data_IF_909107397149
#
_entry.id   IF_909107397149
#
_cell.length_a   1.000
_cell.length_b   1.000
_cell.length_c   1.000
_cell.angle_alpha   90.00
_cell.angle_beta   90.00
_cell.angle_gamma   90.00
#
_symmetry.space_group_name_H-M   'P 1'
#
loop_
_entity.id
_entity.type
_entity.pdbx_description
1 polymer ?
#
# COMPACT_ATOMS: atom_id res chain seq x y z
N UNK A 1 12.52 -24.39 -33.14
CA UNK A 1 11.72 -23.74 -33.75
C UNK A 1 10.58 -23.13 -33.80
N UNK A 2 10.93 -21.28 -34.03
CA UNK A 2 10.54 -20.44 -33.69
C UNK A 2 8.47 -20.24 -34.07
N UNK A 3 8.13 -21.04 -34.84
CA UNK A 3 6.81 -21.27 -35.47
C UNK A 3 5.92 -21.86 -34.36
N UNK A 4 6.63 -22.82 -33.43
CA UNK A 4 5.88 -23.56 -32.90
C UNK A 4 5.04 -22.62 -31.58
N UNK A 5 5.72 -21.82 -31.13
CA UNK A 5 5.00 -20.67 -29.99
C UNK A 5 4.48 -19.99 -30.48
N UNK A 6 4.19 -19.90 -31.64
CA UNK A 6 3.48 -18.46 -32.04
C UNK A 6 2.04 -19.12 -32.34
N UNK A 7 1.78 -20.80 -32.57
CA UNK A 7 0.42 -21.60 -33.14
C UNK A 7 -0.41 -21.95 -31.59
N UNK A 8 0.09 -21.30 -30.34
CA UNK A 8 -0.49 -21.65 -28.98
C UNK A 8 -1.29 -20.94 -28.48
N UNK A 9 -1.16 -18.98 -29.11
CA UNK A 9 -1.46 -18.02 -28.64
C UNK A 9 -3.08 -18.07 -29.56
N UNK A 10 -2.87 -17.78 -30.54
CA UNK A 10 -3.85 -17.67 -31.41
C UNK A 10 -5.24 -18.37 -31.44
N UNK A 11 -5.37 -19.90 -31.23
CA UNK A 11 -6.25 -20.55 -31.07
C UNK A 11 -7.24 -20.39 -29.58
N UNK A 12 -6.39 -19.89 -28.62
CA UNK A 12 -7.47 -19.57 -27.73
C UNK A 12 -7.68 -18.43 -27.11
N UNK A 13 -8.65 -17.69 -27.86
CA UNK A 13 -9.21 -15.93 -27.48
C UNK A 13 -9.59 -16.22 -26.08
N UNK A 14 -9.52 -17.23 -25.20
CA UNK A 14 -9.54 -17.18 -23.66
C UNK A 14 -8.99 -18.04 -22.99
N UNK A 15 -8.20 -17.04 -21.85
CA UNK A 15 -6.79 -17.53 -20.93
C UNK A 15 -7.27 -17.95 -19.99
N UNK A 16 -7.28 -19.06 -18.95
CA UNK A 16 -7.54 -19.25 -17.89
C UNK A 16 -5.86 -19.16 -17.14
N UNK A 17 -6.06 -18.58 -15.81
CA UNK A 17 -5.06 -18.13 -15.03
C UNK A 17 -5.84 -18.79 -13.74
N UNK A 18 -4.66 -18.95 -13.13
CA UNK A 18 -4.64 -19.53 -11.82
C UNK A 18 -3.74 -18.76 -10.23
N UNK A 19 -3.16 -17.30 -11.33
CA UNK A 19 -2.44 -16.49 -10.71
C UNK A 19 -3.01 -15.29 -11.00
N UNK A 20 -3.16 -14.36 -10.03
CA UNK A 20 -4.52 -12.66 -10.47
C UNK A 20 -3.31 -12.02 -11.00
N UNK A 21 -2.25 -11.86 -10.12
CA UNK A 21 -1.01 -10.76 -11.22
C UNK A 21 -1.07 -11.65 -12.93
N UNK A 22 -0.89 -12.42 -13.19
CA UNK A 22 -0.81 -13.32 -14.86
C UNK A 22 -2.28 -12.64 -15.47
N UNK A 23 -3.18 -13.03 -14.62
CA UNK A 23 -4.44 -12.61 -15.22
C UNK A 23 -4.57 -10.72 -15.70
N UNK A 24 -4.41 -10.13 -14.83
CA UNK A 24 -3.97 -8.61 -14.55
C UNK A 24 -3.11 -8.53 -15.77
N UNK A 25 -2.08 -9.35 -16.30
CA UNK A 25 -1.31 -8.60 -17.10
C UNK A 25 -1.83 -8.18 -18.59
N UNK A 26 -2.28 -10.11 -18.73
CA UNK A 26 -3.01 -10.78 -20.09
C UNK A 26 -3.67 -9.79 -20.28
N UNK A 27 -5.03 -8.58 -19.11
CA UNK A 27 -5.48 -8.24 -19.58
C UNK A 27 -5.57 -6.64 -19.74
N UNK A 28 -4.14 -6.25 -19.21
CA UNK A 28 -3.39 -5.09 -19.74
C UNK A 28 -2.76 -5.24 -21.07
N UNK A 29 -2.57 -6.40 -21.34
CA UNK A 29 -2.41 -6.23 -23.07
C UNK A 29 -3.65 -6.59 -23.77
N UNK A 30 -4.57 -6.08 -23.39
CA UNK A 30 -5.85 -6.61 -24.43
C UNK A 30 -6.19 -8.06 -24.56
N UNK A 31 -5.71 -8.91 -23.70
CA UNK A 31 -6.25 -10.27 -24.02
C UNK A 31 -7.45 -10.98 -22.58
N UNK A 32 -8.42 -11.23 -23.10
CA UNK A 32 -9.50 -11.72 -22.69
C UNK A 32 -8.91 -13.00 -21.58
N UNK A 33 -8.76 -12.75 -20.37
CA UNK A 33 -8.24 -13.66 -19.40
C UNK A 33 -9.17 -13.44 -18.22
N UNK A 34 -9.30 -14.83 -17.89
CA UNK A 34 -9.77 -15.25 -16.59
C UNK A 34 -9.23 -16.05 -15.16
N UNK A 35 -9.19 -15.15 -14.17
CA UNK A 35 -8.73 -16.11 -13.07
C UNK A 35 -9.85 -17.39 -12.98
N UNK A 36 -9.21 -18.94 -12.22
CA UNK A 36 -10.16 -19.49 -12.30
C UNK A 36 -10.84 -19.55 -11.15
N UNK A 37 -10.88 -19.19 -10.50
CA UNK A 37 -11.76 -18.04 -8.91
C UNK A 37 -13.09 -17.85 -9.86
N UNK A 38 -12.91 -17.06 -10.56
CA UNK A 38 -13.87 -16.20 -10.99
C UNK A 38 -14.74 -17.13 -11.86
N UNK A 39 -14.15 -18.21 -12.30
CA UNK A 39 -14.89 -18.82 -13.30
C UNK A 39 -15.78 -19.97 -12.12
N UNK A 40 -15.08 -20.44 -11.08
CA UNK A 40 -15.92 -20.91 -9.86
C UNK A 40 -17.18 -20.21 -9.33
N UNK A 41 -16.70 -19.30 -8.62
CA UNK A 41 -17.74 -18.67 -8.47
C UNK A 41 -18.64 -17.38 -8.75
N UNK A 42 -18.45 -17.71 -10.73
CA UNK A 42 -19.34 -17.10 -11.44
C UNK A 42 -18.99 -14.94 -11.49
N UNK A 43 -18.01 -14.73 -10.55
CA UNK A 43 -17.63 -13.22 -10.75
C UNK A 43 -17.53 -12.76 -12.08
N UNK A 44 -17.77 -11.68 -12.17
CA UNK A 44 -17.56 -10.97 -13.64
C UNK A 44 -16.92 -10.27 -13.23
N UNK A 45 -15.69 -10.11 -13.02
CA UNK A 45 -14.52 -8.79 -13.13
C UNK A 45 -14.27 -8.06 -14.27
N UNK A 46 -15.34 -7.39 -14.72
CA UNK A 46 -15.38 -6.85 -16.35
C UNK A 46 -13.90 -5.38 -16.03
N UNK A 47 -14.28 -4.98 -14.91
CA UNK A 47 -12.69 -4.26 -14.47
C UNK A 47 -12.20 -4.70 -13.73
N UNK A 48 -10.54 -4.08 -14.23
CA UNK A 48 -9.23 -5.08 -13.13
C UNK A 48 -9.55 -3.54 -12.10
N UNK A 49 -9.98 -4.15 -10.48
CA UNK A 49 -9.60 -3.04 -9.38
C UNK A 49 -8.39 -2.48 -9.59
N UNK A 50 -8.09 -0.85 -9.42
CA UNK A 50 -6.65 0.25 -9.00
C UNK A 50 -5.87 -0.72 -7.77
N UNK A 51 -5.05 0.03 -7.85
CA UNK A 51 -4.28 -0.31 -6.90
C UNK A 51 -4.69 -0.17 -5.24
N UNK A 52 -5.29 1.24 -5.44
CA UNK A 52 -6.13 1.47 -4.52
C UNK A 52 -7.19 0.91 -3.74
N UNK A 53 -7.88 0.80 -4.75
CA UNK A 53 -9.28 -0.20 -4.86
C UNK A 53 -9.09 -1.38 -3.97
N UNK A 54 -7.38 -2.40 -4.91
CA UNK A 54 -7.11 -3.75 -4.35
C UNK A 54 -6.25 -3.14 -2.52
N UNK A 55 -5.65 -2.63 -2.66
CA UNK A 55 -5.53 -1.87 -0.72
C UNK A 55 -7.12 -1.68 -0.05
N UNK A 56 -8.02 -1.14 -0.71
CA UNK A 56 -9.06 -0.56 0.86
C UNK A 56 -9.54 -2.42 0.60
N UNK A 57 -9.71 -3.35 -0.84
CA UNK A 57 -10.40 -4.54 -0.17
C UNK A 57 -9.86 -5.24 0.82
N UNK A 58 -8.17 -5.04 0.83
CA UNK A 58 -7.35 -6.14 1.70
C UNK A 58 -8.11 -5.48 3.03
N UNK A 59 -8.22 -4.30 3.13
CA UNK A 59 -8.37 -3.15 4.67
C UNK A 59 -9.59 -4.41 5.38
N UNK A 60 -10.54 -4.00 4.07
CA UNK A 60 -11.68 -4.74 4.68
C UNK A 60 -11.55 -6.34 5.26
N UNK A 61 -10.95 -6.70 3.66
CA UNK A 61 -10.67 -8.15 4.41
C UNK A 61 -10.58 -8.54 5.52
N UNK A 62 -9.13 -7.67 6.16
CA UNK A 62 -8.26 -8.03 7.30
C UNK A 62 -8.83 -7.41 8.40
N UNK A 63 -9.69 -6.09 8.73
CA UNK A 63 -10.90 -6.31 9.35
C UNK A 63 -11.80 -7.00 10.05
N UNK A 64 -12.19 -7.83 8.71
CA UNK A 64 -13.78 -8.77 8.89
C UNK A 64 -12.93 -9.64 9.47
N UNK A 65 -11.86 -10.09 9.04
CA UNK A 65 -11.46 -11.55 9.67
C UNK A 65 -10.78 -11.18 11.15
N UNK A 66 -10.54 -10.49 11.47
CA UNK A 66 -9.85 -9.79 12.80
C UNK A 66 -10.77 -10.04 13.77
N UNK A 67 -12.39 -9.47 13.16
CA UNK A 67 -13.34 -9.76 13.85
C UNK A 67 -14.16 -10.61 14.23
N UNK A 68 -14.62 -11.30 12.56
CA UNK A 68 -15.03 -12.50 12.81
C UNK A 68 -14.41 -13.75 13.27
N UNK A 69 -12.83 -13.69 13.74
CA UNK A 69 -12.19 -15.09 13.63
C UNK A 69 -11.32 -14.81 14.96
N UNK A 70 -10.72 -13.95 15.33
CA UNK A 70 -10.31 -13.35 16.66
C UNK A 70 -11.11 -12.83 17.62
N UNK A 71 -12.29 -12.36 17.24
CA UNK A 71 -12.94 -11.17 18.15
C UNK A 71 -12.53 -10.50 18.42
N UNK A 72 -11.25 -9.74 17.68
CA UNK A 72 -10.40 -8.60 18.27
C UNK A 72 -11.37 -7.25 17.44
N UNK A 73 -11.82 -6.41 17.87
CA UNK A 73 -12.29 -4.52 17.71
C UNK A 73 -11.30 -4.50 17.17
N UNK A 74 -11.08 -3.81 15.81
CA UNK A 74 -9.87 -2.72 15.69
C UNK A 74 -10.32 -2.02 16.28
N UNK A 75 -9.60 -1.64 17.24
CA UNK A 75 -9.13 0.17 17.61
C UNK A 75 -8.47 0.87 17.12
N UNK A 76 -9.58 0.75 15.90
CA UNK A 76 -9.63 2.56 15.18
C UNK A 76 -9.51 3.18 16.41
N UNK A 77 -8.25 3.64 17.35
CA UNK A 77 -8.43 4.27 18.10
C UNK A 77 -8.40 5.98 17.41
N UNK A 78 -9.70 6.70 17.97
CA UNK A 78 -10.22 7.67 17.83
C UNK A 78 -9.50 8.63 17.93
N UNK A 79 -8.47 9.12 16.80
CA UNK A 79 -7.39 9.78 17.04
C UNK A 79 -8.19 10.99 16.95
N UNK A 80 -7.48 12.29 17.67
CA UNK A 80 -7.58 13.68 18.19
C UNK A 80 -7.61 14.55 17.13
N UNK A 81 -6.49 13.93 16.31
CA UNK A 81 -5.89 14.87 15.41
C UNK A 81 -6.02 14.23 13.85
N UNK A 82 -6.09 15.05 12.71
CA UNK A 82 -6.44 15.19 11.66
C UNK A 82 -4.94 14.71 10.26
N UNK A 83 -4.84 14.21 9.60
CA UNK A 83 -4.02 13.67 8.70
C UNK A 83 -4.35 14.13 7.16
N UNK A 84 -4.12 15.21 6.71
CA UNK A 84 -3.75 15.54 5.29
C UNK A 84 -2.74 15.25 4.93
N UNK A 85 -2.88 15.50 3.07
CA UNK A 85 -2.07 14.77 2.27
C UNK A 85 -2.11 15.66 0.93
N UNK A 86 -0.73 16.21 0.86
CA UNK A 86 -0.80 16.88 -0.42
C UNK A 86 -0.57 15.74 -1.54
N UNK A 87 -1.05 16.45 -2.95
CA UNK A 87 -0.93 15.44 -4.05
C UNK A 87 -0.07 14.53 -4.78
N UNK A 88 1.20 14.76 -3.97
CA UNK A 88 2.54 14.85 -4.21
C UNK A 88 3.06 13.34 -3.01
N UNK A 89 2.70 13.67 -1.91
CA UNK A 89 2.41 12.67 -1.11
C UNK A 89 1.59 10.86 -1.66
N UNK A 90 0.43 11.80 -1.74
CA UNK A 90 -0.58 10.56 -2.03
C UNK A 90 0.00 9.87 -3.30
N UNK A 91 0.38 10.49 -4.65
CA UNK A 91 1.10 10.23 -5.47
C UNK A 91 2.70 9.15 -5.43
N UNK A 92 3.48 9.71 -4.21
CA UNK A 92 4.41 8.71 -4.03
C UNK A 92 3.86 7.90 -3.04
N UNK A 93 3.17 7.62 -2.33
CA UNK A 93 2.62 6.86 -1.49
C UNK A 93 1.98 5.68 -2.22
N UNK A 94 1.16 6.08 -3.33
CA UNK A 94 0.71 5.12 -4.22
C UNK A 94 1.88 4.21 -4.83
N UNK A 95 3.03 4.82 -5.55
CA UNK A 95 3.88 4.60 -6.38
C UNK A 95 4.62 3.20 -5.06
N UNK A 96 4.59 3.35 -4.29
CA UNK A 96 5.30 2.54 -3.48
C UNK A 96 4.88 1.58 -2.67
N UNK A 97 3.32 1.91 -2.81
CA UNK A 97 2.33 0.86 -1.96
C UNK A 97 2.19 1.48 -0.46
N UNK A 98 2.45 2.18 -0.01
CA UNK A 98 2.58 2.91 1.28
C UNK A 98 0.92 3.13 1.70
N UNK A 99 0.73 2.29 2.92
CA UNK A 99 -1.14 2.51 3.16
C UNK A 99 -1.02 4.40 3.85
N UNK A 100 -2.12 4.53 3.97
CA UNK A 100 -2.29 5.98 4.69
C UNK A 100 -2.29 5.33 6.44
N UNK A 101 -2.45 4.50 6.72
CA UNK A 101 -2.48 3.39 8.02
C UNK A 101 -1.11 3.20 8.13
N UNK A 102 -0.43 3.32 7.45
CA UNK A 102 1.57 3.22 7.60
C UNK A 102 1.47 4.33 8.04
N UNK A 103 1.51 5.00 7.83
CA UNK A 103 2.06 6.85 7.44
C UNK A 103 1.09 7.83 9.27
N UNK A 104 -0.02 7.52 9.18
CA UNK A 104 -0.95 7.70 10.38
C UNK A 104 -0.08 6.76 11.74
N UNK A 105 0.40 6.01 11.23
CA UNK A 105 1.21 4.49 13.06
C UNK A 105 2.43 5.66 13.24
N UNK A 106 3.27 5.89 12.07
CA UNK A 106 4.20 7.28 12.23
C UNK A 106 4.19 8.36 12.82
N UNK A 107 2.97 8.87 12.38
CA UNK A 107 2.43 10.12 13.31
C UNK A 107 2.36 9.87 14.42
N UNK A 108 1.48 8.54 14.93
CA UNK A 108 1.16 8.23 16.05
C UNK A 108 2.35 8.25 17.52
N UNK A 109 3.36 7.66 16.50
CA UNK A 109 4.62 7.32 17.15
C UNK A 109 5.40 8.36 17.40
N UNK A 110 5.54 9.68 16.57
CA UNK A 110 6.31 11.03 16.78
C UNK A 110 5.33 11.16 17.70
N UNK A 111 3.51 11.39 17.85
CA UNK A 111 3.18 11.95 18.94
C UNK A 111 3.44 11.80 20.15
N UNK A 112 3.76 10.18 20.18
CA UNK A 112 4.48 9.91 21.78
C UNK A 112 5.51 10.40 22.17
N UNK A 113 6.47 10.26 20.89
CA UNK A 113 8.17 9.66 21.07
C UNK A 113 8.67 11.57 20.97
N UNK A 114 8.03 12.31 20.19
CA UNK A 114 8.25 13.64 19.87
C UNK A 114 9.69 13.53 19.44
N UNK A 115 10.20 12.28 18.29
CA UNK A 115 11.48 12.41 17.75
C UNK A 115 11.14 12.67 16.12
N UNK A 116 11.93 13.72 15.85
CA UNK A 116 11.50 14.13 14.23
C UNK A 116 12.98 15.16 14.17
N UNK A 117 13.63 15.46 13.17
CA UNK A 117 14.52 15.48 12.32
C UNK A 117 14.05 16.89 11.64
N UNK A 118 14.41 18.38 11.97
CA UNK A 118 13.80 19.39 11.36
C UNK A 118 14.65 19.67 10.00
N UNK A 119 14.20 19.56 8.84
CA UNK A 119 14.89 19.84 7.83
C UNK A 119 15.12 21.88 7.59
N UNK A 120 16.50 22.06 8.32
CA UNK A 120 16.43 23.85 7.83
C UNK A 120 15.73 24.30 6.65
N UNK A 121 16.25 23.73 5.86
CA UNK A 121 15.32 23.94 4.18
C UNK A 121 14.03 24.28 4.12
N UNK A 122 13.47 23.39 4.25
CA UNK A 122 12.37 23.39 4.06
C UNK A 122 11.03 24.14 5.27
N UNK A 123 11.79 23.65 6.19
CA UNK A 123 10.73 23.89 7.77
C UNK A 123 10.32 22.71 7.93
N UNK A 124 9.97 21.38 7.26
CA UNK A 124 8.97 20.59 7.56
C UNK A 124 10.01 19.31 8.64
N UNK A 125 9.35 18.50 9.60
CA UNK A 125 9.47 17.76 10.08
C UNK A 125 9.82 16.21 9.55
N UNK A 126 11.02 15.82 9.80
CA UNK A 126 11.20 14.13 9.38
C UNK A 126 10.99 13.24 10.41
N UNK A 127 9.87 12.37 10.95
CA UNK A 127 9.90 11.56 11.03
C UNK A 127 10.37 9.76 11.03
N UNK A 128 9.93 9.27 11.40
CA UNK A 128 10.79 7.88 10.89
C UNK A 128 9.90 6.37 12.49
N UNK A 129 9.24 5.41 11.78
CA UNK A 129 8.85 4.41 12.71
C UNK A 129 9.34 2.63 11.53
N UNK A 130 9.26 2.16 12.39
CA UNK A 130 9.58 0.76 11.94
C UNK A 130 8.57 -0.41 12.50
N UNK A 131 7.80 -0.69 11.41
CA UNK A 131 6.65 -1.50 10.73
C UNK A 131 6.66 -2.97 10.75
N UNK A 132 7.38 -3.77 11.65
CA UNK A 132 7.58 -4.93 11.30
C UNK A 132 9.09 -4.74 10.63
N UNK A 133 9.55 -5.29 9.21
CA UNK A 133 10.61 -5.65 8.75
C UNK A 133 10.89 -3.88 7.56
N UNK A 134 10.38 -3.20 7.79
CA UNK A 134 9.93 -1.93 7.05
C UNK A 134 9.96 -0.82 7.97
N UNK A 135 10.74 0.08 7.79
CA UNK A 135 11.02 1.57 8.05
C UNK A 135 10.75 2.18 7.05
N UNK A 136 9.59 3.02 8.15
CA UNK A 136 8.71 3.96 7.21
C UNK A 136 9.17 5.85 7.73
N UNK A 137 9.14 6.31 6.55
CA UNK A 137 9.54 7.96 6.94
C UNK A 137 8.41 8.66 6.37
N UNK A 138 8.21 9.74 7.17
CA UNK A 138 7.21 10.70 6.67
C UNK A 138 7.63 12.12 6.83
N UNK A 139 7.60 13.05 5.83
CA UNK A 139 8.09 14.28 6.31
C UNK A 139 6.44 15.25 6.03
N UNK A 140 6.07 15.92 7.19
CA UNK A 140 5.36 16.70 7.15
C UNK A 140 5.45 17.71 8.37
N UNK A 141 4.42 18.60 8.19
CA UNK A 141 4.40 20.22 9.00
C UNK A 141 3.07 19.65 10.36
N UNK A 142 3.51 20.53 10.99
CA UNK A 142 2.26 20.67 11.96
C UNK A 142 1.30 21.78 11.78
N UNK A 143 0.01 21.32 11.50
CA UNK A 143 -1.13 22.35 11.84
C UNK A 143 -1.56 22.06 13.36
N UNK A 144 -2.82 23.26 13.22
CA UNK A 144 -3.87 22.98 14.32
C UNK A 144 -4.45 22.22 14.42
N UNK A 145 -5.14 21.33 13.70
CA UNK A 145 -5.83 20.15 13.85
C UNK A 145 -5.14 19.02 13.55
N UNK A 146 -3.81 18.98 13.42
CA UNK A 146 -3.23 17.64 13.04
C UNK A 146 -2.12 17.94 12.45
N UNK A 147 -1.58 16.92 10.75
CA UNK A 147 -0.25 17.15 10.27
C UNK A 147 -1.10 17.10 8.81
N UNK A 148 0.08 17.87 8.38
CA UNK A 148 -0.11 18.02 6.80
C UNK A 148 0.90 17.33 5.98
N UNK A 149 1.29 16.04 5.73
CA UNK A 149 2.16 15.14 4.98
C UNK A 149 2.29 15.42 3.82
N UNK A 150 3.71 15.83 3.36
CA UNK A 150 4.12 16.39 2.20
C UNK A 150 5.07 15.26 1.66
N UNK A 151 5.77 14.02 2.22
CA UNK A 151 6.05 13.06 1.29
C UNK A 151 6.00 11.78 2.54
N UNK A 152 6.05 10.12 1.99
CA UNK A 152 6.29 9.19 2.79
C UNK A 152 6.94 8.18 1.45
N UNK A 153 7.89 7.32 2.93
CA UNK A 153 8.47 6.65 1.85
C UNK A 153 9.10 5.70 2.77
N UNK A 154 9.41 4.46 2.09
CA UNK A 154 9.83 3.07 2.58
C UNK A 154 10.87 2.62 2.39
N UNK A 155 12.26 1.50 3.52
CA UNK A 155 12.59 1.05 2.88
C UNK A 155 13.21 -0.16 4.07
N UNK A 156 13.32 -1.44 3.40
CA UNK A 156 13.76 -2.62 4.50
C UNK A 156 15.16 -2.68 4.63
N UNK A 157 15.78 -1.64 4.84
CA UNK A 157 17.57 -1.72 5.05
C UNK A 157 17.69 -1.54 6.88
N UNK A 158 18.41 -2.46 7.72
CA UNK A 158 18.68 -1.53 9.17
C UNK A 158 19.73 -1.19 9.04
N UNK A 159 19.32 0.36 9.43
CA UNK A 159 20.58 1.25 9.78
C UNK A 159 20.91 1.40 11.10
N UNK A 160 22.28 0.61 11.26
CA UNK A 160 22.78 0.28 12.41
C UNK A 160 23.23 1.40 12.63
N UNK A 161 23.27 2.05 13.90
CA UNK A 161 23.87 3.40 14.28
C UNK A 161 25.23 2.92 14.57
N UNK A 162 26.64 3.14 13.71
CA UNK A 162 27.39 2.37 14.51
C UNK A 162 27.51 3.38 15.86
N UNK A 163 27.80 2.55 16.78
CA UNK A 163 28.09 2.77 18.41
C UNK A 163 29.67 3.27 17.82
N UNK A 164 29.88 4.76 18.64
CA UNK A 164 31.08 5.11 18.50
C UNK A 164 32.56 4.72 19.24
N UNK A 165 33.11 4.33 18.71
CA UNK A 165 34.47 4.49 19.00
C UNK A 165 35.15 5.91 19.25
#
# INVERSE_FOLDING_TARGET
DPEMSRGLGDVYKRQITYCMACRDRFAREGRESRHILELLYGANASNMPDISEKRYNRLILKQTLLKNIWNEESVMEKKDYTVAYTEEAIHMMDERMILKSDVERVLSDYRENQEAILDEETKELVTRSRLGNVTFWVRFVETEDGYLVHRAYSHRMNIMKRVGQ
#
